data_IF_811370147379
#
_entry.id   IF_811370147379
#
_cell.length_a   1.000
_cell.length_b   1.000
_cell.length_c   1.000
_cell.angle_alpha   90.00
_cell.angle_beta   90.00
_cell.angle_gamma   90.00
#
_symmetry.space_group_name_H-M   'P 1'
#
loop_
_entity.id
_entity.type
_entity.pdbx_description
1 polymer ?
#
# COMPACT_ATOMS: atom_id res chain seq x y z
N UNK A 1 19.01 1.71 -17.68
CA UNK A 1 17.71 1.21 -17.00
C UNK A 1 17.79 1.22 -16.09
N UNK A 2 16.40 1.66 -15.70
CA UNK A 2 16.06 1.63 -14.03
C UNK A 2 15.09 0.74 -14.00
N UNK A 3 14.98 0.12 -12.55
CA UNK A 3 14.64 -1.16 -12.00
C UNK A 3 13.69 -0.62 -10.87
N UNK A 4 11.95 -0.94 -11.10
CA UNK A 4 11.28 -0.70 -10.12
C UNK A 4 10.90 -1.80 -9.81
N UNK A 5 10.86 -1.95 -7.95
CA UNK A 5 9.98 -3.27 -7.40
C UNK A 5 10.43 -3.05 -5.88
N UNK A 6 9.78 -4.23 -5.30
CA UNK A 6 9.41 -3.89 -3.78
C UNK A 6 10.93 -4.76 -2.94
N UNK A 7 11.47 -4.02 -1.96
CA UNK A 7 12.30 -4.93 -1.33
C UNK A 7 11.97 -5.18 -0.19
N UNK A 8 11.65 -6.68 0.16
CA UNK A 8 11.16 -7.17 1.20
C UNK A 8 11.50 -8.84 1.49
N UNK A 9 11.12 -9.15 3.35
CA UNK A 9 11.59 -10.25 3.89
C UNK A 9 11.87 -9.44 4.78
N UNK A 10 13.29 -10.29 5.81
CA UNK A 10 13.36 -9.76 7.19
C UNK A 10 12.67 -9.20 8.04
N UNK A 11 12.63 -8.30 8.61
CA UNK A 11 11.71 -7.56 9.51
C UNK A 11 11.04 -6.12 9.16
N UNK A 12 11.08 -5.97 7.67
CA UNK A 12 11.06 -4.90 6.70
C UNK A 12 9.18 -4.70 6.92
N UNK A 13 8.41 -5.44 6.91
CA UNK A 13 6.71 -5.78 6.88
C UNK A 13 6.51 -6.81 7.81
N UNK A 14 5.18 -6.55 8.83
CA UNK A 14 4.86 -7.35 10.12
C UNK A 14 3.96 -7.99 9.25
N UNK A 15 3.17 -9.39 9.96
CA UNK A 15 1.70 -9.79 9.33
C UNK A 15 1.59 -9.84 8.03
N UNK A 16 2.33 -9.76 7.51
CA UNK A 16 2.49 -10.94 5.83
C UNK A 16 3.08 -12.27 5.84
N UNK A 17 3.13 -12.69 4.85
CA UNK A 17 3.45 -13.96 4.63
C UNK A 17 4.85 -13.78 4.03
N UNK A 18 5.44 -12.77 3.79
CA UNK A 18 6.81 -12.92 3.35
C UNK A 18 7.82 -12.57 4.70
N UNK A 19 7.04 -11.78 5.93
CA UNK A 19 7.65 -12.14 7.37
C UNK A 19 9.09 -10.73 7.27
N UNK A 20 10.57 -11.82 7.19
CA UNK A 20 10.59 -13.41 8.03
C UNK A 20 11.40 -14.08 7.18
N UNK A 21 11.49 -13.95 5.67
CA UNK A 21 12.25 -14.64 4.66
C UNK A 21 13.46 -14.10 4.92
N UNK A 22 14.23 -14.13 4.23
CA UNK A 22 15.42 -13.83 3.47
C UNK A 22 15.10 -12.53 2.93
N UNK A 23 16.05 -11.30 2.79
CA UNK A 23 15.35 -10.30 2.72
C UNK A 23 15.83 -10.00 1.21
N UNK A 24 15.29 -9.82 -0.14
CA UNK A 24 15.24 -9.65 -1.84
C UNK A 24 14.83 -8.28 -2.37
N UNK A 25 15.01 -8.06 -3.44
CA UNK A 25 14.24 -7.26 -4.38
C UNK A 25 13.38 -7.79 -5.03
N UNK A 26 12.38 -7.72 -5.43
CA UNK A 26 11.25 -8.00 -6.49
C UNK A 26 11.18 -7.19 -7.21
N UNK A 27 11.83 -7.15 -8.56
CA UNK A 27 11.34 -6.20 -9.69
C UNK A 27 10.05 -6.40 -10.44
N UNK A 28 9.63 -5.20 -10.51
CA UNK A 28 8.01 -5.34 -10.81
C UNK A 28 7.72 -4.29 -12.22
N UNK A 29 8.33 -3.57 -12.52
CA UNK A 29 8.91 -3.20 -13.88
C UNK A 29 10.27 -2.35 -14.39
N UNK A 30 10.15 -2.52 -15.56
CA UNK A 30 11.43 -2.10 -15.84
C UNK A 30 11.58 -0.79 -16.38
N UNK A 31 12.00 0.65 -16.57
CA UNK A 31 12.33 1.47 -17.27
C UNK A 31 13.67 1.86 -18.65
N UNK A 32 13.77 1.56 -19.42
CA UNK A 32 15.00 1.93 -20.18
C UNK A 32 14.72 3.02 -21.55
N UNK A 33 15.59 3.94 -21.50
CA UNK A 33 15.76 5.05 -22.59
C UNK A 33 14.35 5.40 -23.00
N UNK A 34 13.13 5.67 -22.02
CA UNK A 34 12.25 6.88 -22.26
C UNK A 34 10.73 5.75 -22.00
N UNK A 35 11.29 3.98 -21.97
CA UNK A 35 9.90 3.62 -22.04
C UNK A 35 9.85 2.68 -20.88
N UNK A 36 8.81 1.96 -20.68
CA UNK A 36 8.36 0.50 -19.54
C UNK A 36 8.54 -0.50 -20.76
N UNK A 37 8.90 -1.58 -19.53
CA UNK A 37 9.01 -2.59 -19.96
C UNK A 37 8.14 -3.61 -19.05
N UNK A 38 7.58 -4.85 -19.33
CA UNK A 38 7.37 -5.72 -18.56
C UNK A 38 8.71 -6.59 -18.26
N UNK A 39 8.83 -6.88 -16.64
CA UNK A 39 9.87 -8.05 -16.16
C UNK A 39 9.83 -9.38 -16.90
N UNK A 40 8.64 -9.85 -17.79
CA UNK A 40 8.77 -11.33 -18.22
C UNK A 40 9.50 -11.09 -19.70
N UNK A 41 9.85 -10.30 -20.71
CA UNK A 41 10.35 -9.49 -21.49
C UNK A 41 11.78 -9.95 -21.55
N UNK A 42 12.36 -9.61 -20.25
CA UNK A 42 13.67 -9.42 -19.74
C UNK A 42 14.05 -10.91 -19.12
N UNK A 43 14.88 -11.68 -19.70
CA UNK A 43 15.53 -12.63 -19.36
C UNK A 43 16.84 -12.29 -18.34
N UNK A 44 17.09 -11.54 -18.02
CA UNK A 44 18.39 -10.80 -17.18
C UNK A 44 18.08 -10.59 -15.81
N UNK A 45 16.28 -10.58 -15.18
CA UNK A 45 15.94 -9.48 -13.94
C UNK A 45 16.30 -10.05 -12.55
N UNK A 46 17.05 -11.67 -13.21
CA UNK A 46 17.55 -12.54 -11.83
C UNK A 46 18.79 -12.62 -11.26
N UNK A 47 19.17 -12.80 -9.66
CA UNK A 47 20.12 -12.81 -9.63
C UNK A 47 20.24 -13.39 -8.04
N UNK A 48 20.53 -14.99 -8.42
CA UNK A 48 20.49 -15.39 -6.16
C UNK A 48 21.27 -14.93 -5.56
N UNK A 49 23.00 -14.28 -5.92
CA UNK A 49 23.78 -14.07 -5.35
C UNK A 49 23.47 -12.88 -4.80
N UNK A 50 22.62 -11.43 -5.31
CA UNK A 50 22.28 -10.43 -4.78
C UNK A 50 20.75 -10.13 -4.65
N UNK A 51 20.22 -11.49 -4.35
CA UNK A 51 18.80 -11.92 -3.90
C UNK A 51 17.41 -10.89 -4.79
N UNK A 52 17.70 -11.09 -6.29
CA UNK A 52 16.99 -10.29 -7.22
C UNK A 52 16.08 -11.04 -8.00
N UNK A 53 15.23 -11.00 -7.61
CA UNK A 53 13.44 -11.76 -8.57
C UNK A 53 12.99 -11.38 -9.19
N UNK A 54 12.19 -11.55 -10.38
CA UNK A 54 11.59 -10.76 -10.91
C UNK A 54 9.72 -11.09 -10.46
N UNK A 55 9.07 -10.43 -10.20
CA UNK A 55 7.45 -10.61 -10.10
C UNK A 55 6.69 -11.87 -10.82
N UNK A 56 7.22 -11.92 -12.23
CA UNK A 56 6.96 -13.39 -12.90
C UNK A 56 7.54 -14.65 -12.18
N UNK A 57 8.40 -14.18 -11.37
CA UNK A 57 8.68 -15.83 -10.49
C UNK A 57 7.50 -16.53 -9.53
N UNK A 58 6.06 -15.28 -9.57
CA UNK A 58 5.33 -15.66 -8.70
C UNK A 58 3.59 -16.02 -9.66
N UNK A 59 3.12 -16.37 -8.99
CA UNK A 59 1.71 -16.57 -9.45
C UNK A 59 1.10 -14.86 -9.82
N UNK A 60 1.03 -15.07 -11.25
CA UNK A 60 0.19 -13.80 -12.08
C UNK A 60 -1.48 -14.11 -11.86
N UNK A 61 -2.14 -13.26 -12.22
CA UNK A 61 -3.38 -13.30 -12.73
C UNK A 61 -3.99 -12.55 -13.82
N UNK A 62 -4.87 -13.24 -14.30
CA UNK A 62 -5.45 -12.29 -16.06
C UNK A 62 -7.12 -12.04 -15.33
N UNK A 63 -7.59 -11.10 -16.22
CA UNK A 63 -8.90 -11.16 -16.38
C UNK A 63 -9.46 -10.10 -17.17
N UNK A 64 -10.58 -10.22 -18.12
CA UNK A 64 -11.40 -9.50 -18.80
C UNK A 64 -12.63 -8.00 -17.92
N UNK A 65 -11.94 -7.18 -18.40
CA UNK A 65 -13.37 -6.20 -17.25
C UNK A 65 -13.76 -5.54 -18.38
N UNK A 66 -15.10 -6.02 -18.11
CA UNK A 66 -16.38 -5.76 -19.06
C UNK A 66 -17.05 -4.26 -18.69
N UNK A 67 -16.94 -3.47 -18.70
CA UNK A 67 -17.32 -1.96 -18.29
C UNK A 67 -18.81 -1.74 -18.57
N UNK A 68 -19.38 -2.46 -19.00
CA UNK A 68 -21.10 -2.95 -19.60
C UNK A 68 -21.48 -3.00 -18.23
N UNK A 69 -20.70 -4.08 -17.73
CA UNK A 69 -21.14 -5.09 -16.50
C UNK A 69 -19.72 -5.14 -15.31
N UNK A 70 -19.72 -3.90 -14.94
CA UNK A 70 -18.68 -3.89 -13.48
C UNK A 70 -19.10 -4.31 -12.42
N UNK A 71 -20.12 -4.90 -11.95
CA UNK A 71 -20.16 -5.28 -10.48
C UNK A 71 -19.54 -7.15 -10.52
N UNK A 72 -19.80 -7.54 -11.87
CA UNK A 72 -19.06 -8.89 -12.37
C UNK A 72 -17.35 -8.61 -11.83
N UNK A 73 -17.08 -7.77 -12.49
CA UNK A 73 -15.69 -7.36 -12.62
C UNK A 73 -15.29 -7.14 -11.03
N UNK A 74 -15.61 -6.58 -10.40
CA UNK A 74 -15.79 -5.90 -8.69
C UNK A 74 -15.54 -7.40 -8.19
N UNK A 75 -16.58 -8.14 -7.89
CA UNK A 75 -16.61 -9.47 -7.78
C UNK A 75 -15.94 -10.12 -7.77
N UNK A 76 -14.88 -10.41 -9.33
CA UNK A 76 -13.84 -11.77 -9.23
C UNK A 76 -12.39 -10.98 -8.77
N UNK A 77 -12.28 -9.35 -8.89
CA UNK A 77 -11.39 -8.72 -7.84
C UNK A 77 -11.17 -8.57 -6.84
N UNK A 78 -12.15 -8.75 -5.96
CA UNK A 78 -12.86 -9.23 -4.57
C UNK A 78 -12.67 -10.56 -3.83
N UNK A 79 -12.89 -11.70 -5.22
CA UNK A 79 -12.55 -12.95 -4.54
C UNK A 79 -10.79 -13.57 -4.66
N UNK A 80 -10.12 -12.71 -5.77
CA UNK A 80 -8.80 -13.12 -6.16
C UNK A 80 -8.53 -12.32 -4.94
N UNK A 81 -8.53 -11.36 -4.62
CA UNK A 81 -7.78 -10.53 -3.34
C UNK A 81 -8.35 -11.22 -2.36
N UNK A 82 -9.28 -11.44 -1.49
CA UNK A 82 -9.50 -12.66 -0.65
C UNK A 82 -8.83 -13.79 -0.84
N UNK A 83 -8.31 -14.79 -1.65
CA UNK A 83 -7.95 -16.00 -1.87
C UNK A 83 -6.64 -15.39 -1.32
N UNK A 84 -5.56 -14.24 -1.75
CA UNK A 84 -4.27 -14.01 -1.81
C UNK A 84 -4.60 -13.40 -0.41
N UNK A 85 -5.05 -12.63 0.38
CA UNK A 85 -5.50 -12.53 1.72
C UNK A 85 -5.21 -13.42 2.46
N UNK A 86 -5.99 -14.73 2.29
CA UNK A 86 -6.28 -15.91 2.84
C UNK A 86 -4.95 -16.54 2.63
N UNK A 87 -4.21 -16.60 1.80
CA UNK A 87 -2.91 -17.19 1.40
C UNK A 87 -2.40 -16.92 0.59
N UNK A 88 -0.84 -15.96 0.90
CA UNK A 88 -0.07 -15.48 0.09
C UNK A 88 0.67 -16.27 -1.18
N UNK A 89 0.43 -15.86 -2.46
CA UNK A 89 1.04 -16.62 -3.56
C UNK A 89 2.41 -16.49 -3.02
N UNK A 90 3.09 -15.71 -3.55
CA UNK A 90 4.69 -15.20 -3.28
C UNK A 90 5.10 -16.12 -2.31
N UNK A 91 4.56 -15.66 -1.26
CA UNK A 91 5.07 -16.46 0.33
C UNK A 91 5.16 -17.81 0.09
N UNK A 92 3.99 -18.41 -0.43
CA UNK A 92 4.05 -19.81 -0.55
C UNK A 92 4.85 -20.48 -2.01
N UNK A 93 4.92 -19.81 -2.52
CA UNK A 93 6.24 -20.32 -3.58
C UNK A 93 7.40 -19.79 -2.87
N UNK A 94 7.98 -19.12 -2.14
CA UNK A 94 9.00 -19.11 -1.20
C UNK A 94 9.15 -20.22 0.48
N UNK A 95 8.20 -20.86 0.22
CA UNK A 95 7.75 -22.03 1.32
C UNK A 95 7.26 -21.32 2.43
N UNK A 96 6.44 -20.52 2.41
CA UNK A 96 5.95 -20.08 3.46
C UNK A 96 4.33 -19.30 3.56
N UNK A 97 3.11 -20.16 4.09
CA UNK A 97 2.30 -19.79 4.81
C UNK A 97 1.97 -18.63 5.41
N UNK A 98 0.85 -17.57 4.95
CA UNK A 98 0.52 -16.55 5.77
C UNK A 98 -0.82 -15.87 4.76
N UNK A 99 -0.61 -14.44 5.46
CA UNK A 99 -1.06 -13.56 5.01
C UNK A 99 -0.94 -12.35 3.52
N UNK A 100 -0.82 -12.80 2.71
CA UNK A 100 -0.91 -11.80 0.94
C UNK A 100 -1.82 -10.44 1.28
N UNK A 101 -0.73 -9.19 0.86
CA UNK A 101 -1.77 -7.62 0.45
C UNK A 101 -2.50 -7.79 -0.16
N UNK A 102 -2.60 -8.50 -1.29
CA UNK A 102 -3.49 -7.96 -2.51
C UNK A 102 -2.93 -8.41 -3.68
N UNK A 103 -3.64 -7.70 -5.21
CA UNK A 103 -3.00 -7.68 -6.13
C UNK A 103 -2.83 -6.25 -6.72
N UNK A 104 -1.64 -6.52 -7.95
CA UNK A 104 -1.98 -5.13 -8.64
C UNK A 104 -2.28 -5.18 -9.54
N UNK A 105 -3.26 -4.68 -10.70
CA UNK A 105 -3.63 -4.56 -12.07
C UNK A 105 -3.09 -3.95 -12.79
N UNK A 106 -2.74 -4.70 -14.23
CA UNK A 106 -2.29 -3.74 -15.09
C UNK A 106 -2.90 -3.83 -16.65
N UNK A 107 -3.46 -2.90 -17.61
CA UNK A 107 -3.82 -3.34 -18.60
C UNK A 107 -2.72 -3.99 -19.40
N UNK A 108 -3.58 -4.63 -20.23
CA UNK A 108 -2.49 -5.51 -20.96
C UNK A 108 -2.57 -4.67 -22.43
N UNK A 109 -3.54 -4.16 -22.82
CA UNK A 109 -3.96 -3.67 -24.74
C UNK A 109 -3.43 -2.44 -24.01
N UNK A 110 -3.45 -1.74 -23.46
CA UNK A 110 -2.76 0.05 -22.61
C UNK A 110 -1.86 -0.03 -21.65
N UNK A 111 -0.25 -0.26 -21.70
CA UNK A 111 0.06 -0.63 -20.61
C UNK A 111 1.34 0.47 -20.11
N UNK A 112 0.09 1.51 -20.09
CA UNK A 112 0.15 2.46 -19.55
C UNK A 112 0.04 2.77 -18.16
N UNK A 113 0.42 3.52 -17.20
CA UNK A 113 0.04 3.51 -15.80
C UNK A 113 -1.02 3.97 -15.63
N UNK A 114 -2.07 5.12 -16.55
CA UNK A 114 -2.99 5.65 -16.20
C UNK A 114 -4.21 4.32 -16.13
N UNK A 115 -4.01 3.46 -16.25
CA UNK A 115 -4.65 1.80 -16.32
C UNK A 115 -4.54 0.89 -15.10
N UNK A 116 -3.45 1.54 -14.31
CA UNK A 116 -2.90 0.10 -13.18
C UNK A 116 -3.36 0.79 -12.09
N UNK A 117 -3.80 -0.61 -11.24
CA UNK A 117 -4.80 -0.26 -9.98
C UNK A 117 -4.61 -1.37 -9.20
N UNK A 118 -4.13 -0.95 -7.31
CA UNK A 118 -4.35 -2.17 -6.58
C UNK A 118 -5.57 -2.23 -5.54
N UNK A 119 -5.73 -3.76 -5.87
CA UNK A 119 -6.72 -4.07 -5.08
C UNK A 119 -6.46 -5.30 -3.66
N UNK A 120 -6.39 -4.47 -2.29
CA UNK A 120 -5.77 -5.10 -1.14
C UNK A 120 -6.63 -5.47 -0.26
N UNK A 121 -6.43 -7.03 0.30
CA UNK A 121 -6.70 -7.46 1.51
C UNK A 121 -7.35 -6.53 2.72
N UNK A 122 -8.47 -7.03 3.13
CA UNK A 122 -9.39 -5.76 4.39
C UNK A 122 -8.17 -5.81 5.42
N UNK A 123 -7.51 -6.72 5.92
CA UNK A 123 -6.05 -6.67 6.67
C UNK A 123 -5.02 -5.91 6.60
N UNK A 124 -5.26 -5.49 4.96
CA UNK A 124 -3.97 -4.34 4.29
C UNK A 124 -4.86 -2.85 3.83
N UNK A 125 -5.90 -2.94 4.33
CA UNK A 125 -6.30 -1.70 4.09
C UNK A 125 -5.60 -0.48 5.48
N UNK A 126 -5.11 0.59 4.67
CA UNK A 126 -4.64 1.58 5.01
C UNK A 126 -5.58 2.11 6.47
N UNK A 127 -7.15 2.38 5.44
CA UNK A 127 -8.13 2.73 5.88
C UNK A 127 -9.24 1.45 6.34
N UNK A 128 -10.14 2.38 8.04
CA UNK A 128 -11.37 1.86 8.01
C UNK A 128 -12.38 2.43 7.51
N UNK A 129 -12.54 3.30 6.88
CA UNK A 129 -13.27 4.00 5.52
C UNK A 129 -14.37 2.90 5.09
N UNK A 130 -15.44 2.46 5.24
CA UNK A 130 -16.31 2.27 4.51
C UNK A 130 -17.06 3.05 3.90
N UNK A 131 -17.92 3.32 2.52
CA UNK A 131 -18.40 4.17 2.74
C UNK A 131 -19.49 4.94 3.09
N UNK A 132 -19.03 5.91 4.19
CA UNK A 132 -20.29 6.66 5.01
C UNK A 132 -20.92 7.19 4.31
N UNK A 133 -22.08 6.48 4.85
CA UNK A 133 -23.47 6.85 4.92
C UNK A 133 -23.72 8.14 4.77
N UNK A 134 -24.42 9.23 4.19
CA UNK A 134 -24.86 10.68 4.04
C UNK A 134 -25.77 10.61 5.35
N UNK A 135 -25.59 11.11 6.40
CA UNK A 135 -26.29 11.24 7.35
C UNK A 135 -25.81 12.94 7.71
N UNK A 136 -27.02 13.98 8.19
CA UNK A 136 -26.37 14.91 9.41
C UNK A 136 -26.22 14.57 10.84
N UNK A 137 -25.76 15.00 11.51
CA UNK A 137 -25.41 16.50 12.32
C UNK A 137 -24.11 16.55 12.86
N UNK A 138 -24.09 18.12 12.28
CA UNK A 138 -22.38 18.56 12.35
C UNK A 138 -21.67 18.29 11.55
N UNK A 139 -20.80 19.32 11.15
CA UNK A 139 -19.42 18.93 10.83
C UNK A 139 -18.20 18.95 11.30
N UNK A 140 -17.81 19.43 12.46
CA UNK A 140 -16.96 18.82 13.37
C UNK A 140 -16.80 17.57 13.83
N UNK A 141 -17.57 16.52 14.16
CA UNK A 141 -18.14 15.20 14.27
C UNK A 141 -17.88 14.39 13.35
N UNK A 142 -18.13 15.07 12.42
CA UNK A 142 -17.72 14.36 10.84
C UNK A 142 -16.26 14.55 10.57
N UNK A 143 -15.44 15.66 10.67
CA UNK A 143 -14.33 15.54 10.31
C UNK A 143 -13.00 15.08 11.36
N UNK A 144 -13.77 14.89 13.13
CA UNK A 144 -12.83 13.84 13.72
C UNK A 144 -13.16 12.52 13.35
N UNK A 145 -14.39 12.04 13.07
CA UNK A 145 -14.35 10.55 12.66
C UNK A 145 -14.35 10.49 11.36
N UNK A 146 -13.99 11.14 10.14
CA UNK A 146 -13.33 10.62 9.35
C UNK A 146 -12.16 10.36 9.55
N UNK A 147 -11.30 11.60 9.89
CA UNK A 147 -9.92 11.33 10.33
C UNK A 147 -9.68 10.13 11.59
N UNK A 148 -10.56 9.83 12.38
CA UNK A 148 -9.74 8.69 12.97
C UNK A 148 -10.15 7.66 12.18
N UNK A 149 -10.94 7.30 11.17
CA UNK A 149 -11.18 6.36 10.31
C UNK A 149 -9.79 6.07 9.13
N UNK A 150 -9.42 7.02 8.98
CA UNK A 150 -8.44 7.03 7.93
C UNK A 150 -7.09 7.37 8.78
N UNK A 151 -7.18 7.83 9.40
CA UNK A 151 -5.20 7.81 10.12
C UNK A 151 -5.33 6.55 10.82
N UNK A 152 -5.48 5.14 10.98
CA UNK A 152 -5.67 4.21 11.06
C UNK A 152 -3.98 3.70 11.52
N UNK A 153 -3.92 3.21 12.91
CA UNK A 153 -2.60 2.19 12.83
C UNK A 153 -1.97 1.31 12.28
N UNK A 154 -2.81 0.86 11.15
CA UNK A 154 -2.01 0.40 9.26
C UNK A 154 -1.30 1.35 9.12
N UNK A 155 -2.29 2.17 8.46
CA UNK A 155 -1.43 3.65 7.83
C UNK A 155 -0.79 4.57 8.74
N UNK A 156 -0.30 4.76 10.09
CA UNK A 156 0.30 4.64 10.58
C UNK A 156 2.03 3.84 10.83
N UNK A 157 1.72 2.72 11.14
CA UNK A 157 2.78 1.72 10.50
C UNK A 157 3.12 1.77 9.39
N UNK A 158 2.19 2.07 8.17
CA UNK A 158 2.89 2.01 6.66
C UNK A 158 3.53 3.30 6.80
N UNK A 159 3.39 4.54 7.34
CA UNK A 159 3.99 5.31 7.03
C UNK A 159 5.22 5.35 8.22
N UNK A 160 5.76 5.18 9.09
CA UNK A 160 7.08 4.79 9.81
C UNK A 160 7.58 3.84 9.12
N UNK A 161 7.01 3.12 8.34
CA UNK A 161 7.92 1.90 7.85
C UNK A 161 8.62 2.79 6.61
N UNK A 162 8.08 3.61 5.95
CA UNK A 162 8.07 4.32 4.89
C UNK A 162 9.53 5.36 5.00
N UNK A 163 9.46 5.87 6.34
CA UNK A 163 10.67 6.93 7.12
C UNK A 163 11.95 5.95 6.73
N UNK A 164 11.89 4.51 7.29
CA UNK A 164 12.94 3.87 8.19
C UNK A 164 13.50 3.87 6.82
N UNK A 165 12.60 2.65 5.85
CA UNK A 165 13.32 2.05 4.98
C UNK A 165 13.62 2.33 3.31
N UNK A 166 12.27 3.26 3.26
CA UNK A 166 12.23 3.95 1.81
C UNK A 166 13.48 4.98 1.60
N UNK A 167 12.54 5.84 2.71
CA UNK A 167 13.22 7.48 2.82
C UNK A 167 14.56 7.53 3.67
N UNK A 168 15.12 6.43 4.15
CA UNK A 168 16.27 5.92 5.24
C UNK A 168 16.38 7.18 5.89
N UNK A 169 15.30 7.65 6.88
CA UNK A 169 15.30 8.81 7.67
C UNK A 169 15.18 7.93 8.79
N UNK A 170 15.63 8.69 10.00
CA UNK A 170 16.03 8.02 11.65
C UNK A 170 14.63 8.17 12.21
N UNK A 171 13.94 7.35 13.09
CA UNK A 171 12.88 7.36 13.68
C UNK A 171 13.64 7.74 14.73
N UNK A 172 13.33 9.28 14.81
CA UNK A 172 13.40 10.49 16.30
C UNK A 172 12.82 11.53 15.63
N UNK A 173 13.07 12.50 16.33
CA UNK A 173 12.94 13.96 16.30
C UNK A 173 12.24 14.94 14.42
N UNK A 174 13.62 14.45 14.08
CA UNK A 174 13.96 14.86 13.08
C UNK A 174 13.17 14.13 11.87
N UNK A 175 13.12 12.80 11.94
CA UNK A 175 12.41 12.23 11.36
C UNK A 175 10.95 12.62 10.93
N UNK A 176 10.39 13.16 11.74
CA UNK A 176 8.58 13.14 12.34
C UNK A 176 8.18 14.17 11.43
N UNK A 177 8.61 15.18 10.88
CA UNK A 177 8.30 16.14 9.73
C UNK A 177 7.80 15.53 8.79
N UNK A 178 8.89 14.71 7.85
CA UNK A 178 8.42 13.27 7.21
C UNK A 178 7.67 12.72 7.20
N UNK A 179 7.44 11.81 8.57
CA UNK A 179 6.42 11.11 8.58
C UNK A 179 5.07 11.84 8.53
N UNK A 180 4.92 12.53 9.25
CA UNK A 180 3.39 13.34 8.85
C UNK A 180 3.19 13.79 7.47
N UNK A 181 4.15 14.23 6.75
CA UNK A 181 3.71 15.08 5.31
C UNK A 181 3.21 13.68 4.49
N UNK A 182 4.25 12.61 4.79
CA UNK A 182 3.72 11.25 4.02
C UNK A 182 2.49 10.70 4.51
N UNK A 183 1.92 10.85 6.19
CA UNK A 183 0.55 10.29 6.55
C UNK A 183 -0.34 11.13 5.65
N UNK A 184 -0.22 12.27 5.68
CA UNK A 184 -1.16 13.51 5.36
C UNK A 184 -1.07 13.16 3.68
N UNK A 185 -0.24 12.93 3.00
CA UNK A 185 -0.11 12.45 1.38
C UNK A 185 -1.12 11.64 0.74
N UNK A 186 -0.53 10.03 1.91
CA UNK A 186 -1.47 8.85 1.65
C UNK A 186 -3.02 9.31 1.98
N UNK A 187 -3.41 9.79 3.31
CA UNK A 187 -4.54 9.57 3.53
C UNK A 187 -5.57 10.54 2.49
N UNK A 188 -4.81 11.84 1.79
CA UNK A 188 -5.59 12.47 0.67
C UNK A 188 -5.38 12.06 -0.80
N UNK A 189 -5.04 10.55 -0.77
CA UNK A 189 -4.36 10.48 -1.72
C UNK A 189 -5.60 9.02 -1.95
N UNK A 190 -5.87 8.21 -0.71
CA UNK A 190 -6.15 6.62 -0.95
C UNK A 190 -7.89 7.33 -0.51
N UNK A 191 -8.10 8.41 -0.23
CA UNK A 191 -9.46 8.78 0.32
C UNK A 191 -10.27 9.91 -0.36
N UNK A 192 -9.36 10.52 -1.49
CA UNK A 192 -10.01 11.04 -2.66
C UNK A 192 -11.53 11.09 -3.51
N UNK A 193 -11.84 9.77 -3.02
CA UNK A 193 -13.24 10.22 -3.82
C UNK A 193 -14.47 10.18 -2.16
N UNK A 194 -14.12 9.57 -1.03
CA UNK A 194 -14.34 9.67 0.11
C UNK A 194 -14.59 11.43 0.35
N UNK A 195 -13.54 11.81 0.85
CA UNK A 195 -13.52 13.40 0.70
C UNK A 195 -14.10 13.96 -0.39
N UNK A 196 -14.49 13.88 -1.73
CA UNK A 196 -15.16 14.46 -2.51
C UNK A 196 -16.96 14.06 -2.37
N UNK A 197 -17.31 12.42 -1.68
CA UNK A 197 -18.16 12.18 -1.73
C UNK A 197 -19.19 12.79 -0.93
N UNK A 198 -18.20 13.12 0.60
CA UNK A 198 -18.82 13.88 1.54
C UNK A 198 -18.92 15.18 1.87
N UNK A 199 -18.14 15.92 0.66
CA UNK A 199 -17.91 17.02 0.81
C UNK A 199 -17.05 17.66 1.98
N UNK A 200 -16.42 17.17 2.19
CA UNK A 200 -15.20 17.73 3.29
C UNK A 200 -14.22 18.39 2.19
N UNK A 201 -13.86 19.86 2.99
CA UNK A 201 -12.87 20.40 2.19
C UNK A 201 -11.18 19.80 2.54
N UNK A 202 -10.71 19.40 1.24
CA UNK A 202 -9.43 19.15 1.49
C UNK A 202 -8.15 19.65 2.26
N UNK A 203 -8.57 20.83 2.34
CA UNK A 203 -7.47 22.20 2.45
C UNK A 203 -7.66 21.96 3.93
N UNK A 204 -8.80 21.61 4.89
CA UNK A 204 -8.82 22.01 6.10
C UNK A 204 -8.76 20.39 7.18
N UNK A 205 -8.60 19.30 5.96
CA UNK A 205 -8.29 17.90 6.67
C UNK A 205 -7.19 17.79 6.92
N UNK A 206 -5.73 18.50 6.25
CA UNK A 206 -4.38 18.12 6.82
C UNK A 206 -3.92 18.34 8.08
N UNK A 207 -4.67 19.86 8.78
CA UNK A 207 -3.99 20.00 10.64
C UNK A 207 -4.56 18.97 11.56
N UNK A 208 -5.66 18.51 11.12
CA UNK A 208 -6.21 17.21 12.02
C UNK A 208 -5.69 16.11 11.95
N UNK A 209 -5.35 15.76 10.74
CA UNK A 209 -4.20 14.69 10.05
C UNK A 209 -3.04 14.66 10.83
N UNK A 210 -2.68 15.40 10.48
CA UNK A 210 -1.11 15.86 11.33
C UNK A 210 -1.00 15.59 12.79
N UNK A 211 -2.37 16.18 13.26
CA UNK A 211 -2.54 16.43 14.82
C UNK A 211 -2.49 14.56 15.18
N UNK A 212 -3.12 14.00 14.91
CA UNK A 212 -3.32 12.51 14.97
C UNK A 212 -1.78 11.70 14.85
N UNK A 213 -1.54 12.50 13.91
CA UNK A 213 -0.04 11.36 13.44
C UNK A 213 1.07 12.13 14.44
N UNK A 214 1.25 13.03 14.50
CA UNK A 214 2.44 13.45 15.32
C UNK A 214 2.09 12.81 16.81
N UNK A 215 0.91 12.99 17.29
CA UNK A 215 0.59 12.50 18.37
C UNK A 215 1.33 10.90 18.42
N UNK A 216 0.65 9.80 17.90
CA UNK A 216 1.00 8.26 17.53
C UNK A 216 2.69 8.53 17.21
N UNK A 217 3.60 8.99 16.49
CA UNK A 217 4.78 9.29 16.42
C UNK A 217 5.33 9.43 17.50
N UNK A 218 4.59 10.59 18.53
CA UNK A 218 5.88 10.72 20.02
C UNK A 218 5.07 9.77 21.21
N UNK A 219 4.10 9.27 20.88
CA UNK A 219 3.87 7.74 21.53
C UNK A 219 5.04 6.33 21.11
N UNK A 220 4.87 6.18 20.05
CA UNK A 220 6.10 4.96 19.36
C UNK A 220 7.46 5.44 20.07
N UNK A 221 7.63 6.88 20.08
CA UNK A 221 9.20 7.53 20.98
C UNK A 221 9.38 7.25 21.88
N UNK A 222 8.08 7.39 22.90
CA UNK A 222 8.31 7.44 24.28
C UNK A 222 7.94 5.94 24.71
N UNK A 223 7.25 4.73 23.92
CA UNK A 223 7.71 3.22 24.30
C UNK A 223 8.87 3.02 23.61
N UNK A 224 9.57 3.59 22.91
CA UNK A 224 10.82 2.90 22.46
C UNK A 224 12.24 3.84 23.38
N UNK A 225 11.79 4.82 23.92
CA UNK A 225 12.87 5.01 25.02
C UNK A 225 12.49 4.43 26.14
N UNK A 226 11.61 3.51 26.78
CA UNK A 226 11.35 3.49 28.19
C UNK A 226 11.61 1.32 28.26
N UNK A 227 11.81 1.53 26.94
CA UNK A 227 12.01 -0.09 26.47
C UNK A 227 13.93 -0.59 26.98
#
# INVERSE_FOLDING_TARGET
MVMYGEWCGGTIQNKVALTGLPTMFVVSAVWINGNWYDVDTLDCLFSEPARIRSIADFPQYDMVIDFAQPALAQGMLGDITRAVELRCPAGLALGREGVGEGVVWRCLDEPGSDYWFKVKGQKHSASRVTKLAAVSVEKIAKTSDFVAMAVSEARLSQGLHNLIYEQRKPFDMSGMADFIRWVVGDVMKEEADTISANGFDARKLGEPIAAVARRWYCAQLADAAGS
#
